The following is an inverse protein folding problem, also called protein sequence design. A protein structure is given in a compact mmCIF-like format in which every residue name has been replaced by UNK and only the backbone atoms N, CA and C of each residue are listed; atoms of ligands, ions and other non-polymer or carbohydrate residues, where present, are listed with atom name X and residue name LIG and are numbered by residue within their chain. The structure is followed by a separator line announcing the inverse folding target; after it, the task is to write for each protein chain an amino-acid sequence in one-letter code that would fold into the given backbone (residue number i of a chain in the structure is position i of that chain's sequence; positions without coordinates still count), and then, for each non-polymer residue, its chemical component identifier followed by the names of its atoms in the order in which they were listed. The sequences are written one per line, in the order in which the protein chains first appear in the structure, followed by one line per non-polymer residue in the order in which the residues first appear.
data_IF_308382094326
#
_entry.id   IF_308382094326
#
_cell.length_a   1.000
_cell.length_b   1.000
_cell.length_c   1.000
_cell.angle_alpha   90.00
_cell.angle_beta   90.00
_cell.angle_gamma   90.00
#
_symmetry.space_group_name_H-M   'P 1'
#
loop_
_entity.id
_entity.type
_entity.pdbx_description
1 polymer ?
#
# COMPACT_ATOMS: atom_id res chain seq x y z
N UNK A 1 -26.20 -0.82 -9.02
CA UNK A 1 -24.97 -0.76 -9.03
C UNK A 1 -24.41 -1.53 -8.51
N UNK A 2 -23.11 -2.39 -9.00
CA UNK A 2 -22.70 -3.51 -8.34
C UNK A 2 -21.96 -3.58 -7.14
N UNK A 3 -21.77 -4.49 -6.21
CA UNK A 3 -21.22 -4.40 -5.13
C UNK A 3 -20.12 -3.97 -5.53
N UNK A 4 -18.82 -3.18 -4.59
CA UNK A 4 -17.66 -2.97 -4.11
C UNK A 4 -16.66 -4.11 -4.00
N UNK A 5 -15.96 -4.52 -4.67
CA UNK A 5 -14.99 -5.79 -4.35
C UNK A 5 -13.70 -5.16 -3.43
N UNK A 6 -13.83 -5.42 -2.49
CA UNK A 6 -13.51 -4.99 -0.55
C UNK A 6 -12.10 -5.98 -0.35
N UNK A 7 -11.29 -5.66 -0.03
CA UNK A 7 -10.04 -6.27 0.34
C UNK A 7 -10.41 -6.86 2.10
N UNK A 8 -10.57 -7.94 2.21
CA UNK A 8 -10.78 -8.84 3.18
C UNK A 8 -9.23 -8.90 4.07
N UNK A 9 -8.87 -8.44 5.19
CA UNK A 9 -7.73 -8.70 5.80
C UNK A 9 -7.85 -9.95 6.49
N UNK A 10 -6.51 -10.72 6.55
CA UNK A 10 -5.74 -11.84 6.87
C UNK A 10 -6.85 -12.35 8.64
N UNK A 11 -6.88 -13.29 8.48
CA UNK A 11 -7.16 -13.99 10.10
C UNK A 11 -5.41 -13.57 10.84
N UNK A 12 -5.30 -14.05 12.13
CA UNK A 12 -3.76 -14.10 12.82
C UNK A 12 -3.10 -14.49 12.79
N UNK A 13 -3.27 -15.81 12.17
CA UNK A 13 -2.50 -16.85 11.62
C UNK A 13 -1.82 -17.01 10.32
N UNK A 14 -2.32 -15.77 9.49
CA UNK A 14 -1.41 -15.20 8.16
C UNK A 14 -0.80 -13.89 8.13
N UNK A 15 0.59 -14.02 8.12
CA UNK A 15 1.45 -12.96 8.48
C UNK A 15 2.22 -12.71 7.27
N UNK A 16 2.95 -11.83 7.11
CA UNK A 16 3.66 -11.26 6.04
C UNK A 16 3.04 -11.22 4.61
N UNK A 17 2.00 -10.63 4.31
CA UNK A 17 1.80 -10.38 2.59
C UNK A 17 2.15 -9.58 2.33
N UNK A 18 3.16 -9.93 1.22
CA UNK A 18 3.74 -9.47 0.36
C UNK A 18 3.40 -9.80 -1.13
N UNK A 19 2.91 -8.96 -2.09
CA UNK A 19 2.50 -8.65 -3.18
C UNK A 19 2.84 -7.72 -3.90
N UNK A 20 3.45 -8.29 -4.95
CA UNK A 20 4.73 -7.28 -5.59
C UNK A 20 4.49 -7.84 -7.14
N UNK A 21 4.84 -6.48 -8.08
CA UNK A 21 4.96 -7.28 -8.94
C UNK A 21 6.91 -7.35 -9.60
N UNK A 22 7.22 -7.96 -10.68
CA UNK A 22 8.48 -7.91 -10.68
C UNK A 22 9.32 -6.30 -10.88
N UNK A 23 10.49 -6.12 -10.34
CA UNK A 23 11.49 -4.86 -10.16
C UNK A 23 10.70 -4.08 -9.21
N UNK A 24 9.48 -4.38 -9.00
CA UNK A 24 8.77 -3.12 -7.91
C UNK A 24 9.29 -3.47 -6.08
N UNK A 25 9.41 -2.40 -5.25
CA UNK A 25 9.72 -2.47 -3.74
C UNK A 25 7.69 -2.42 -3.16
N UNK A 26 6.88 -1.81 -3.97
CA UNK A 26 5.58 -1.53 -3.11
C UNK A 26 5.04 -2.78 -3.43
N UNK A 27 4.50 -2.74 -2.07
CA UNK A 27 3.16 -4.34 -2.04
C UNK A 27 2.30 -4.22 -2.67
N UNK A 28 1.82 -3.09 -3.49
CA UNK A 28 0.99 -3.38 -3.94
C UNK A 28 1.01 -2.77 -5.98
N UNK A 29 0.45 -4.02 -6.16
CA UNK A 29 1.23 -4.48 -7.81
C UNK A 29 0.43 -3.61 -8.58
N UNK A 30 0.96 -2.55 -9.61
CA UNK A 30 0.63 -1.89 -10.64
C UNK A 30 1.67 -2.71 -11.76
N UNK A 31 0.89 -3.79 -12.83
CA UNK A 31 1.88 -4.66 -13.39
C UNK A 31 1.47 -4.66 -15.02
N UNK A 32 2.40 -4.11 -15.98
CA UNK A 32 2.36 -4.10 -16.99
C UNK A 32 1.61 -5.11 -17.68
N UNK A 33 0.61 -5.80 -19.01
CA UNK A 33 -0.13 -6.67 -19.07
C UNK A 33 1.19 -7.69 -19.72
N UNK A 34 1.29 -9.00 -19.50
CA UNK A 34 2.43 -10.20 -19.96
C UNK A 34 3.30 -10.08 -18.63
N UNK A 35 3.71 -9.14 -17.96
CA UNK A 35 4.90 -9.02 -16.86
C UNK A 35 4.04 -9.68 -15.55
N UNK A 36 5.37 -10.03 -14.46
CA UNK A 36 5.20 -11.02 -13.64
C UNK A 36 4.75 -10.41 -12.19
N UNK A 37 4.19 -11.40 -11.60
CA UNK A 37 3.76 -10.23 -10.43
C UNK A 37 3.57 -11.82 -9.28
N UNK A 38 3.99 -11.27 -7.89
CA UNK A 38 3.90 -12.09 -6.84
C UNK A 38 3.15 -11.96 -5.47
N UNK A 39 2.79 -13.03 -4.93
CA UNK A 39 1.90 -13.21 -3.84
C UNK A 39 3.02 -13.93 -3.03
N UNK A 40 3.28 -13.33 -1.73
CA UNK A 40 4.03 -14.22 -0.90
C UNK A 40 3.08 -14.02 0.50
N UNK A 41 3.28 -14.74 1.66
CA UNK A 41 2.41 -14.83 2.82
C UNK A 41 3.18 -15.98 3.48
N UNK A 42 3.02 -15.91 5.17
CA UNK A 42 3.51 -16.96 5.78
C UNK A 42 1.95 -17.56 6.92
N UNK A 43 2.01 -19.28 6.56
CA UNK A 43 1.46 -19.58 7.83
C UNK A 43 1.82 -19.88 9.37
N UNK A 44 1.46 -19.10 10.02
CA UNK A 44 2.36 -18.86 11.61
C UNK A 44 1.64 -20.47 12.57
N UNK A 45 0.59 -21.56 11.91
CA UNK A 45 0.40 -22.93 12.29
C UNK A 45 1.62 -23.64 11.66
N UNK A 46 2.37 -23.41 10.75
CA UNK A 46 3.27 -24.28 10.61
C UNK A 46 3.01 -25.94 10.22
N UNK A 47 1.55 -25.94 9.59
CA UNK A 47 1.00 -27.49 9.14
C UNK A 47 0.99 -27.63 8.11
N UNK A 48 1.88 -26.85 7.27
CA UNK A 48 1.76 -27.22 5.47
C UNK A 48 -0.03 -27.25 5.01
N UNK A 49 -1.12 -26.30 5.49
CA UNK A 49 -2.01 -26.30 4.76
C UNK A 49 -2.15 -25.94 3.31
N UNK A 50 -3.37 -26.42 3.20
CA UNK A 50 -3.83 -26.49 1.35
C UNK A 50 -4.44 -25.05 0.79
N UNK A 51 -3.59 -24.31 0.51
CA UNK A 51 -4.63 -22.71 0.03
C UNK A 51 -4.47 -23.04 -1.56
N UNK A 52 -6.19 -22.24 -2.15
CA UNK A 52 -6.18 -21.97 -3.44
C UNK A 52 -6.23 -20.48 -3.73
N UNK A 53 -6.13 -20.51 -4.41
CA UNK A 53 -6.54 -18.40 -5.00
C UNK A 53 -7.62 -18.62 -6.38
N UNK A 54 -7.91 -17.40 -6.39
CA UNK A 54 -9.30 -17.05 -7.92
C UNK A 54 -8.32 -15.41 -7.94
N UNK A 55 -8.77 -15.24 -8.93
CA UNK A 55 -8.70 -14.29 -9.80
C UNK A 55 -9.77 -13.32 -10.49
N UNK A 56 -10.60 -12.19 -9.48
CA UNK A 56 -11.97 -11.74 -10.07
C UNK A 56 -11.72 -10.26 -10.65
N UNK A 57 -11.65 -10.28 -12.64
CA UNK A 57 -11.80 -9.17 -12.96
C UNK A 57 -12.48 -7.80 -12.11
N UNK A 58 -12.04 -6.24 -11.90
CA UNK A 58 -13.40 -5.65 -11.56
C UNK A 58 -13.05 -4.27 -12.52
N UNK A 59 -14.02 -3.38 -12.67
CA UNK A 59 -14.24 -1.72 -13.36
C UNK A 59 -13.11 -1.03 -12.36
N UNK A 60 -12.87 0.22 -12.71
CA UNK A 60 -11.96 1.21 -12.20
C UNK A 60 -12.65 1.48 -10.44
N UNK A 61 -14.03 1.57 -10.73
CA UNK A 61 -14.80 1.61 -9.50
C UNK A 61 -14.73 0.25 -8.66
N UNK A 62 -14.01 -0.46 -8.71
CA UNK A 62 -14.03 -1.77 -8.12
C UNK A 62 -14.80 -2.50 -7.83
N UNK A 63 -15.93 -2.17 -8.78
CA UNK A 63 -17.00 -3.30 -8.99
C UNK A 63 -16.94 -4.29 -10.04
N UNK A 64 -17.52 -5.49 -9.71
CA UNK A 64 -17.51 -6.58 -10.25
C UNK A 64 -17.66 -6.13 -11.96
N UNK A 65 -16.51 -6.83 -13.16
CA UNK A 65 -16.94 -6.51 -14.68
C UNK A 65 -18.07 -7.66 -15.18
N UNK A 66 -18.64 -7.21 -16.59
CA UNK A 66 -19.35 -7.78 -16.87
C UNK A 66 -18.57 -9.15 -18.31
N UNK A 67 -17.24 -9.50 -17.95
CA UNK A 67 -16.66 -10.29 -18.40
C UNK A 67 -16.62 -11.49 -17.82
N UNK A 68 -16.49 -12.10 -18.69
CA UNK A 68 -16.33 -13.86 -18.48
C UNK A 68 -14.87 -14.07 -18.03
N UNK A 69 -15.02 -14.94 -17.28
CA UNK A 69 -13.51 -15.44 -16.66
C UNK A 69 -12.75 -15.50 -17.92
N UNK A 70 -12.45 -16.48 -18.87
CA UNK A 70 -12.17 -16.79 -19.68
C UNK A 70 -11.89 -15.54 -20.99
N UNK A 71 -12.21 -14.75 -20.59
CA UNK A 71 -11.84 -13.33 -21.36
C UNK A 71 -10.75 -12.39 -20.40
N UNK A 72 -10.60 -12.73 -19.72
CA UNK A 72 -9.48 -12.14 -19.10
C UNK A 72 -8.48 -12.88 -18.10
N UNK A 73 -8.84 -14.74 -17.95
CA UNK A 73 -8.09 -15.41 -17.91
C UNK A 73 -7.45 -16.47 -18.65
N UNK A 74 -6.70 -16.94 -18.83
CA UNK A 74 -6.28 -17.65 -19.91
C UNK A 74 -5.77 -18.87 -18.48
N UNK A 75 -6.51 -19.87 -18.66
CA UNK A 75 -6.05 -21.25 -17.73
C UNK A 75 -7.05 -21.64 -17.00
N UNK A 76 -6.89 -22.01 -15.49
CA UNK A 76 -7.98 -22.60 -14.55
C UNK A 76 -8.41 -21.72 -13.60
N UNK A 77 -9.39 -21.17 -12.93
CA UNK A 77 -9.89 -21.29 -11.85
C UNK A 77 -10.11 -22.08 -10.71
N UNK A 78 -9.61 -21.35 -9.37
CA UNK A 78 -9.64 -22.34 -7.82
C UNK A 78 -8.70 -23.18 -7.91
N UNK A 79 -7.08 -22.33 -8.15
CA UNK A 79 -5.89 -23.17 -8.17
C UNK A 79 -5.43 -23.00 -6.61
N UNK A 80 -4.76 -24.54 -6.44
CA UNK A 80 -4.03 -24.80 -5.46
C UNK A 80 -2.61 -23.87 -5.13
N UNK A 81 -2.02 -23.38 -4.69
CA UNK A 81 -0.44 -22.86 -3.85
C UNK A 81 -0.22 -23.75 -4.03
N UNK A 82 1.73 -24.03 -4.67
CA UNK A 82 1.58 -25.17 -4.67
C UNK A 82 3.42 -25.24 -4.16
N UNK A 83 3.62 -23.83 -4.32
CA UNK A 83 4.88 -23.37 -3.89
C UNK A 83 4.92 -23.12 -2.27
N UNK A 84 5.47 -23.96 -1.40
CA UNK A 84 5.30 -23.85 0.06
C UNK A 84 6.90 -24.29 0.65
N UNK A 85 7.48 -23.61 1.54
CA UNK A 85 8.71 -24.14 2.24
C UNK A 85 8.40 -23.42 4.00
N UNK A 86 8.73 -24.75 4.54
CA UNK A 86 9.22 -24.30 6.06
C UNK A 86 10.03 -23.60 6.21
N UNK A 87 9.84 -22.71 7.69
CA UNK A 87 11.09 -21.69 8.51
C UNK A 87 11.70 -22.89 8.63
N UNK A 88 13.20 -22.05 8.82
CA UNK A 88 14.55 -23.15 9.50
C UNK A 88 14.86 -21.75 10.30
N UNK A 89 15.19 -22.94 11.14
CA UNK A 89 16.15 -22.11 12.75
C UNK A 89 15.67 -20.90 13.25
N UNK A 90 14.01 -20.74 13.42
CA UNK A 90 13.10 -19.72 13.84
C UNK A 90 12.62 -20.48 14.86
N UNK A 91 12.29 -19.29 16.30
CA UNK A 91 11.48 -19.72 16.91
C UNK A 91 10.18 -19.68 17.14
N UNK A 92 9.79 -18.86 16.24
CA UNK A 92 8.36 -18.85 15.02
C UNK A 92 8.10 -20.25 14.12
N UNK A 93 7.89 -21.02 14.45
CA UNK A 93 7.50 -21.65 13.16
C UNK A 93 6.83 -21.15 12.07
N UNK A 94 6.64 -21.33 10.66
CA UNK A 94 5.59 -20.99 9.57
C UNK A 94 5.89 -21.64 8.87
N UNK A 95 4.62 -22.01 7.74
CA UNK A 95 4.85 -21.95 6.18
C UNK A 95 5.05 -20.72 5.25
N UNK A 96 6.09 -20.73 4.52
CA UNK A 96 5.85 -19.73 3.66
C UNK A 96 5.19 -19.90 2.45
N UNK A 97 4.24 -19.30 1.66
CA UNK A 97 3.92 -19.84 0.28
C UNK A 97 3.94 -18.44 -0.28
N UNK A 98 4.59 -19.11 -1.82
CA UNK A 98 4.80 -18.11 -2.89
C UNK A 98 4.13 -18.69 -4.23
N UNK A 99 3.38 -17.60 -4.25
CA UNK A 99 2.37 -17.56 -6.00
C UNK A 99 2.77 -16.77 -6.94
N UNK A 100 3.81 -17.28 -8.15
CA UNK A 100 4.28 -16.49 -9.08
C UNK A 100 2.92 -16.42 -10.27
N UNK A 101 2.84 -15.22 -11.01
CA UNK A 101 1.63 -14.97 -11.51
C UNK A 101 2.46 -14.21 -13.08
N UNK A 102 2.36 -14.44 -14.23
CA UNK A 102 1.55 -15.52 -14.73
C UNK A 102 2.07 -17.33 -14.32
N UNK A 103 1.38 -18.26 -14.38
CA UNK A 103 1.97 -19.49 -14.28
C UNK A 103 1.56 -20.52 -15.07
N UNK A 104 1.88 -22.05 -14.92
CA UNK A 104 0.96 -22.88 -15.90
C UNK A 104 -0.23 -23.01 -16.20
N UNK A 105 -0.98 -22.33 -14.77
CA UNK A 105 -2.20 -22.80 -14.59
C UNK A 105 -3.20 -21.50 -14.79
N UNK A 106 -2.39 -20.57 -14.82
CA UNK A 106 -3.03 -18.91 -14.93
C UNK A 106 -2.31 -17.80 -15.43
N UNK A 107 -2.78 -17.20 -16.31
CA UNK A 107 -2.36 -16.32 -16.96
C UNK A 107 -3.31 -15.03 -17.61
N UNK A 108 -2.91 -13.78 -16.89
CA UNK A 108 -4.00 -12.86 -17.23
C UNK A 108 -3.76 -12.00 -18.63
N UNK A 109 -4.64 -11.79 -19.29
CA UNK A 109 -4.92 -11.95 -20.74
C UNK A 109 -5.62 -10.41 -21.13
N UNK A 110 -6.33 -9.40 -19.71
CA UNK A 110 -6.79 -8.41 -20.19
C UNK A 110 -6.13 -7.50 -19.54
N UNK A 111 -6.34 -6.22 -19.59
CA UNK A 111 -6.21 -5.13 -18.48
C UNK A 111 -7.68 -4.65 -17.77
N UNK A 112 -7.16 -3.83 -16.30
CA UNK A 112 -8.46 -3.21 -15.76
C UNK A 112 -7.38 -3.78 -14.25
N UNK A 113 -8.93 -3.68 -13.07
CA UNK A 113 -8.57 -3.93 -11.83
C UNK A 113 -9.02 -5.55 -11.76
N UNK A 114 -8.05 -6.20 -10.73
CA UNK A 114 -8.21 -7.41 -10.04
C UNK A 114 -8.02 -7.41 -8.95
N UNK A 115 -9.28 -8.74 -7.80
CA UNK A 115 -8.76 -9.09 -6.67
C UNK A 115 -8.54 -10.53 -6.58
N UNK A 116 -7.06 -10.68 -5.98
CA UNK A 116 -6.53 -11.84 -6.09
C UNK A 116 -7.34 -12.41 -4.37
N UNK A 117 -8.61 -13.40 -4.41
CA UNK A 117 -8.39 -14.39 -3.32
C UNK A 117 -8.08 -15.50 -3.33
N UNK A 118 -7.44 -15.71 -1.71
CA UNK A 118 -6.92 -16.72 -1.49
C UNK A 118 -7.81 -17.82 0.12
N UNK A 119 -8.02 -19.25 -0.47
CA UNK A 119 -9.08 -19.43 0.06
C UNK A 119 -8.47 -21.13 0.99
N UNK A 120 -8.56 -21.52 1.94
CA UNK A 120 -8.53 -22.47 2.67
C UNK A 120 -9.01 -23.73 1.75
N UNK A 121 -8.76 -24.78 2.92
CA UNK A 121 -8.80 -26.37 1.82
C UNK A 121 -10.58 -26.66 2.24
N UNK A 122 -11.25 -26.10 3.60
CA UNK A 122 -12.81 -25.99 2.96
C UNK A 122 -13.29 -24.91 2.56
N UNK A 123 -12.68 -23.92 1.63
CA UNK A 123 -13.18 -23.53 0.38
C UNK A 123 -13.51 -22.17 1.42
N UNK A 124 -13.24 -21.45 2.53
CA UNK A 124 -13.08 -20.42 3.14
C UNK A 124 -12.39 -19.52 3.21
N UNK A 125 -13.20 -18.09 2.72
CA UNK A 125 -12.37 -17.06 1.90
C UNK A 125 -11.31 -16.61 2.99
N UNK A 126 -9.83 -16.63 2.87
CA UNK A 126 -8.75 -16.20 4.03
C UNK A 126 -8.15 -14.66 3.61
N UNK A 127 -8.16 -14.28 2.52
CA UNK A 127 -7.90 -12.87 2.58
C UNK A 127 -8.13 -12.42 1.23
N UNK A 128 -8.00 -11.03 0.89
CA UNK A 128 -7.95 -10.96 -0.79
C UNK A 128 -6.95 -9.82 -0.85
N UNK A 129 -6.69 -9.36 -2.22
CA UNK A 129 -5.78 -8.28 -2.22
C UNK A 129 -6.22 -7.70 -3.54
N UNK A 130 -6.16 -6.41 -3.56
CA UNK A 130 -6.52 -5.24 -5.31
C UNK A 130 -4.99 -5.31 -5.96
N UNK A 131 -5.53 -5.66 -7.50
CA UNK A 131 -3.93 -4.95 -8.21
C UNK A 131 -4.68 -4.49 -8.79
N UNK A 132 -3.89 -3.96 -10.16
CA UNK A 132 -3.93 -3.62 -11.54
C UNK A 132 -3.13 -3.83 -12.84
N UNK A 133 -3.57 -4.23 -13.39
CA UNK A 133 -3.12 -4.81 -15.34
C UNK A 133 -3.17 -4.08 -16.02
N UNK A 134 -2.18 -3.09 -16.65
CA UNK A 134 -2.41 -2.11 -17.75
C UNK A 134 -1.78 -2.76 -18.80
N UNK A 135 -2.24 -1.55 -19.71
CA UNK A 135 -1.58 -1.59 -20.85
C UNK A 135 -0.78 -0.40 -21.76
N UNK A 136 0.31 -0.59 -22.18
CA UNK A 136 0.88 0.90 -22.82
C UNK A 136 0.71 1.90 -23.47
N UNK A 137 -0.97 2.29 -23.78
CA UNK A 137 -1.31 3.04 -24.58
C UNK A 137 -1.46 4.36 -24.49
N UNK A 138 -1.34 4.52 -23.04
CA UNK A 138 -1.67 6.30 -22.89
C UNK A 138 0.04 6.41 -22.54
N UNK A 139 0.46 7.50 -23.15
CA UNK A 139 2.25 8.07 -22.12
C UNK A 139 1.20 9.42 -21.01
N UNK A 140 0.99 8.75 -19.41
CA UNK A 140 0.61 9.67 -18.33
C UNK A 140 1.84 10.40 -18.06
N UNK A 141 1.80 11.73 -17.50
CA UNK A 141 2.97 12.42 -17.20
C UNK A 141 1.83 13.14 -15.79
N UNK A 142 2.70 12.58 -14.69
CA UNK A 142 1.86 13.64 -13.25
C UNK A 142 3.48 14.42 -12.71
N UNK A 143 2.73 15.34 -12.08
CA UNK A 143 3.36 16.68 -11.61
C UNK A 143 3.03 16.73 -9.98
N UNK A 144 4.02 17.41 -8.97
CA UNK A 144 3.26 17.65 -8.05
C UNK A 144 3.89 19.18 -7.67
N UNK A 145 3.07 19.62 -7.29
CA UNK A 145 2.85 21.09 -7.33
C UNK A 145 2.37 21.80 -5.38
N UNK A 146 3.13 22.36 -5.14
CA UNK A 146 2.99 23.70 -3.96
C UNK A 146 1.57 24.07 -3.93
N UNK A 147 0.39 24.05 -3.02
CA UNK A 147 -0.69 24.14 -3.32
C UNK A 147 -0.67 25.88 -3.09
N UNK A 148 -1.47 26.87 -3.56
CA UNK A 148 -1.21 28.20 -3.78
C UNK A 148 -2.19 29.26 -2.94
N UNK A 149 -3.47 28.43 -2.30
CA UNK A 149 -4.16 28.51 -1.69
C UNK A 149 -3.53 29.07 -0.07
N UNK A 150 -4.30 30.07 0.57
CA UNK A 150 -3.36 30.12 2.03
C UNK A 150 -3.65 29.24 2.98
N UNK A 151 -5.23 28.44 2.49
CA UNK A 151 -5.50 27.47 3.92
C UNK A 151 -4.88 25.90 3.53
N UNK A 152 -3.92 26.00 2.64
CA UNK A 152 -3.42 24.74 2.34
C UNK A 152 -2.08 24.41 1.97
N UNK A 153 -1.72 25.73 1.99
CA UNK A 153 -0.28 26.06 1.41
C UNK A 153 1.37 25.62 1.72
N UNK A 154 1.02 24.85 3.53
CA UNK A 154 1.96 24.66 4.24
C UNK A 154 1.38 23.16 4.54
N UNK A 155 0.26 22.68 4.01
CA UNK A 155 0.02 21.59 4.60
C UNK A 155 -0.28 20.27 3.29
N UNK A 156 -1.18 20.62 2.26
CA UNK A 156 -0.80 19.94 0.78
C UNK A 156 -0.51 20.26 -0.28
N UNK A 157 -0.40 19.52 -1.23
CA UNK A 157 0.04 18.66 -1.92
C UNK A 157 -1.06 19.05 -3.34
N UNK A 158 -0.60 19.55 -4.54
CA UNK A 158 -1.38 19.45 -5.76
C UNK A 158 -0.87 18.47 -6.47
N UNK A 159 -1.66 17.63 -7.17
CA UNK A 159 -0.71 16.69 -8.72
C UNK A 159 -1.58 17.09 -9.98
N UNK A 160 -0.59 17.87 -10.51
CA UNK A 160 -1.51 17.81 -12.23
C UNK A 160 -0.75 16.32 -13.15
N UNK A 161 -2.41 16.26 -14.13
CA UNK A 161 -1.63 15.25 -14.70
C UNK A 161 -2.06 15.65 -16.43
N UNK A 162 -1.53 15.05 -17.22
CA UNK A 162 -1.19 15.05 -18.46
C UNK A 162 -1.50 13.73 -18.74
N UNK A 163 -2.06 13.40 -20.02
CA UNK A 163 -2.70 12.19 -20.65
C UNK A 163 -2.82 12.40 -22.10
N UNK A 164 -1.31 11.89 -22.42
CA UNK A 164 -1.34 11.88 -24.04
C UNK A 164 -2.29 11.19 -24.82
N UNK A 165 -2.73 11.70 -25.69
CA UNK A 165 -3.94 11.15 -26.52
C UNK A 165 -3.63 10.70 -28.10
N UNK A 166 -2.77 10.75 -28.79
CA UNK A 166 -2.09 10.80 -29.61
C UNK A 166 -2.12 9.34 -30.33
N UNK A 167 -1.68 8.44 -29.51
CA UNK A 167 -1.84 6.92 -29.63
C UNK A 167 -3.34 6.05 -29.23
N UNK A 168 -4.09 7.26 -29.13
CA UNK A 168 -5.53 6.67 -28.01
C UNK A 168 -6.83 6.80 -29.47
N UNK A 169 -7.17 5.69 -29.62
CA UNK A 169 -8.18 5.96 -31.08
C UNK A 169 -10.08 6.34 -29.89
N UNK A 170 -9.77 7.22 -29.32
CA UNK A 170 -10.88 8.29 -28.48
C UNK A 170 -11.48 8.98 -29.81
N UNK A 171 -13.28 9.46 -29.56
CA UNK A 171 -14.03 10.36 -30.59
C UNK A 171 -14.43 10.97 -29.11
N UNK A 172 -14.94 10.49 -27.67
CA UNK A 172 -15.53 11.55 -26.77
C UNK A 172 -14.50 11.17 -25.91
N UNK A 173 -13.20 11.81 -25.56
CA UNK A 173 -12.63 11.53 -24.04
C UNK A 173 -13.58 12.07 -23.00
N UNK A 174 -14.50 13.04 -22.73
CA UNK A 174 -14.56 13.33 -21.68
C UNK A 174 -15.89 12.32 -21.03
N UNK A 175 -16.08 11.54 -22.00
CA UNK A 175 -17.30 10.01 -21.69
C UNK A 175 -16.51 8.81 -22.07
N UNK A 176 -15.34 8.95 -22.72
CA UNK A 176 -14.57 7.59 -22.64
C UNK A 176 -13.60 7.33 -21.74
N UNK A 177 -12.63 8.92 -21.69
CA UNK A 177 -11.22 8.62 -20.94
C UNK A 177 -11.75 8.80 -19.38
N UNK A 178 -11.84 8.01 -18.17
CA UNK A 178 -11.56 8.60 -16.88
C UNK A 178 -10.10 7.91 -16.22
N UNK A 179 -9.99 9.26 -15.56
CA UNK A 179 -8.74 9.19 -14.57
C UNK A 179 -8.88 9.14 -12.87
N UNK A 180 -7.79 8.06 -12.29
CA UNK A 180 -7.80 8.14 -10.78
C UNK A 180 -6.60 8.55 -10.59
N UNK A 181 -6.28 9.27 -9.33
CA UNK A 181 -5.08 9.71 -8.21
C UNK A 181 -4.72 8.76 -7.42
N UNK A 182 -3.59 8.23 -7.12
CA UNK A 182 -3.46 7.79 -5.49
C UNK A 182 -2.36 8.34 -4.93
N UNK A 183 -2.27 8.45 -3.89
CA UNK A 183 -1.17 8.75 -2.89
C UNK A 183 -0.67 7.47 -2.11
N UNK A 184 0.81 7.00 -2.65
CA UNK A 184 1.79 6.04 -1.80
C UNK A 184 1.29 4.78 -2.39
N UNK A 185 0.89 4.62 -3.29
CA UNK A 185 0.17 3.30 -3.43
C UNK A 185 -0.78 2.70 -2.85
N UNK A 186 -1.60 3.66 -1.64
CA UNK A 186 -2.85 2.95 -1.14
C UNK A 186 -4.59 3.89 -1.92
N UNK A 187 -4.94 1.92 -1.33
CA UNK A 187 -5.95 2.18 -2.36
C UNK A 187 -7.12 3.04 -1.77
N UNK A 188 -7.30 3.25 -0.75
CA UNK A 188 -7.98 4.45 0.71
C UNK A 188 -7.68 5.78 0.00
N UNK A 189 -6.71 6.31 -0.07
CA UNK A 189 -6.55 7.56 -0.65
C UNK A 189 -6.85 7.91 -2.27
N UNK A 190 -7.41 6.70 -3.17
CA UNK A 190 -8.10 6.61 -4.65
C UNK A 190 -8.99 7.64 -4.54
N UNK A 191 -9.09 8.83 -5.52
CA UNK A 191 -9.68 9.89 -6.03
C UNK A 191 -10.04 9.53 -7.57
N UNK A 192 -11.64 9.66 -8.24
CA UNK A 192 -11.78 9.84 -9.41
C UNK A 192 -11.60 11.40 -9.80
N UNK A 193 -11.11 11.06 -10.85
CA UNK A 193 -10.37 12.73 -11.52
C UNK A 193 -11.99 13.05 -12.45
N UNK A 194 -12.92 13.88 -12.47
CA UNK A 194 -14.17 13.35 -13.48
C UNK A 194 -13.80 13.71 -14.97
N UNK A 195 -13.28 14.75 -14.94
CA UNK A 195 -13.12 15.04 -16.53
C UNK A 195 -11.65 16.14 -16.23
N UNK A 196 -11.07 16.12 -17.46
CA UNK A 196 -10.04 17.32 -18.00
C UNK A 196 -10.48 18.67 -18.38
N UNK A 197 -9.38 19.54 -17.61
CA UNK A 197 -9.80 21.03 -17.87
C UNK A 197 -9.90 21.21 -19.18
N UNK A 198 -8.41 20.76 -19.81
CA UNK A 198 -8.39 21.51 -21.51
C UNK A 198 -7.74 20.58 -22.46
N UNK A 199 -7.43 20.71 -23.44
CA UNK A 199 -6.30 19.95 -24.37
C UNK A 199 -5.30 21.08 -24.95
N UNK A 200 -4.07 20.59 -24.93
CA UNK A 200 -2.97 20.95 -24.96
C UNK A 200 -1.95 20.68 -25.39
N UNK A 201 -1.61 20.38 -26.68
CA UNK A 201 -0.60 19.82 -27.51
C UNK A 201 -1.13 18.19 -27.72
N UNK A 202 -2.41 17.62 -27.75
CA UNK A 202 -2.82 16.40 -27.74
C UNK A 202 -3.31 15.64 -26.65
N UNK A 203 -2.68 16.46 -25.56
CA UNK A 203 -2.63 15.83 -24.08
C UNK A 203 -3.89 16.16 -23.46
N UNK A 204 -4.98 15.78 -22.77
CA UNK A 204 -5.83 16.23 -21.70
C UNK A 204 -5.14 16.38 -20.58
N UNK A 205 -5.57 17.93 -20.27
CA UNK A 205 -4.97 18.09 -18.81
C UNK A 205 -5.61 18.37 -17.79
N UNK A 206 -5.39 17.59 -16.80
CA UNK A 206 -5.90 17.52 -15.39
C UNK A 206 -5.36 18.36 -14.07
N UNK A 207 -5.89 19.46 -14.01
CA UNK A 207 -4.79 20.90 -12.69
C UNK A 207 -5.98 21.42 -11.88
N UNK A 208 -6.73 21.29 -12.07
CA UNK A 208 -7.93 22.24 -10.86
C UNK A 208 -9.06 21.94 -10.29
N UNK A 209 -9.56 20.31 -10.38
CA UNK A 209 -9.81 19.50 -9.85
C UNK A 209 -9.49 19.09 -8.01
N UNK A 210 -10.54 19.91 -7.32
CA UNK A 210 -10.03 19.33 -5.28
C UNK A 210 -9.97 17.89 -5.34
N UNK A 211 -10.08 16.81 -6.09
CA UNK A 211 -9.85 15.52 -5.86
C UNK A 211 -8.06 15.31 -6.28
N UNK A 212 -7.52 16.50 -6.91
CA UNK A 212 -5.84 16.68 -7.27
C UNK A 212 -4.79 17.06 -5.89
N UNK A 213 -5.83 17.46 -4.83
CA UNK A 213 -5.40 18.13 -4.09
C UNK A 213 -5.51 17.14 -3.21
N UNK A 214 -3.95 16.55 -2.42
CA UNK A 214 -3.76 15.69 -1.09
C UNK A 214 -3.05 16.41 0.41
N UNK A 215 -3.74 15.65 1.18
CA UNK A 215 -2.86 16.35 2.57
C UNK A 215 -1.27 15.53 2.64
N UNK A 216 -0.68 16.54 2.51
CA UNK A 216 0.68 16.04 2.63
C UNK A 216 1.45 15.04 3.11
N UNK A 217 0.78 14.64 5.04
CA UNK A 217 0.52 14.03 5.70
C UNK A 217 2.07 14.43 6.39
N UNK A 218 2.64 13.62 6.65
CA UNK A 218 4.82 13.18 7.20
C UNK A 218 5.69 12.07 7.08
N UNK A 219 6.52 12.76 7.24
CA UNK A 219 7.74 11.20 6.71
C UNK A 219 7.32 10.06 7.83
N UNK A 220 6.92 8.59 7.26
CA UNK A 220 7.00 7.77 8.42
C UNK A 220 7.88 7.54 9.35
N UNK A 221 7.67 6.94 10.33
CA UNK A 221 8.23 6.92 11.45
C UNK A 221 9.30 5.18 10.85
N UNK A 222 10.46 4.83 11.36
CA UNK A 222 10.59 3.41 11.08
C UNK A 222 11.21 2.80 12.53
N UNK A 223 11.72 1.35 12.01
CA UNK A 223 12.45 0.46 12.65
C UNK A 223 13.06 -0.46 12.11
N UNK A 224 14.22 -0.79 12.88
CA UNK A 224 14.46 -1.93 11.92
C UNK A 224 15.26 -3.35 12.83
N UNK A 225 14.39 -4.80 12.85
CA UNK A 225 14.79 -5.87 13.13
C UNK A 225 14.71 -7.10 12.72
N UNK A 226 16.09 -6.46 11.36
CA UNK A 226 16.90 -7.28 10.82
C UNK A 226 18.06 -8.53 11.79
N UNK A 227 18.31 -7.75 12.69
CA UNK A 227 19.00 -8.14 14.05
C UNK A 227 18.49 -7.88 15.13
N UNK A 228 17.43 -9.36 15.50
CA UNK A 228 16.56 -9.29 16.58
C UNK A 228 17.61 -9.99 18.17
N UNK A 229 18.62 -9.59 18.34
CA UNK A 229 19.89 -10.17 19.54
C UNK A 229 20.54 -8.40 19.65
N UNK A 230 20.29 -7.62 18.66
CA UNK A 230 21.22 -6.30 18.98
C UNK A 230 20.06 -5.19 19.02
N UNK A 231 19.70 -4.28 19.94
CA UNK A 231 19.16 -3.43 19.90
C UNK A 231 19.81 -1.84 18.36
N UNK A 232 18.68 -1.37 17.96
CA UNK A 232 19.62 -0.47 16.86
C UNK A 232 18.20 -0.24 15.94
N UNK A 233 18.08 0.67 15.10
CA UNK A 233 17.39 0.81 14.21
C UNK A 233 16.08 1.26 14.93
N UNK A 234 16.05 2.19 15.83
CA UNK A 234 14.81 2.76 16.70
C UNK A 234 14.42 1.30 17.94
N UNK A 235 14.94 0.38 17.73
CA UNK A 235 14.64 -0.25 18.96
C UNK A 235 15.45 -0.16 20.15
N UNK A 236 14.54 0.25 20.97
CA UNK A 236 15.87 0.43 22.28
C UNK A 236 15.86 -0.29 23.23
N UNK A 237 15.51 -1.38 23.26
CA UNK A 237 15.80 -2.71 23.86
C UNK A 237 15.32 -3.72 23.29
N UNK A 238 16.16 -5.34 23.75
CA UNK A 238 15.44 -6.35 22.70
C UNK A 238 15.34 -7.38 24.24
N UNK A 239 14.53 -8.18 24.71
CA UNK A 239 14.23 -9.21 25.70
C UNK A 239 14.05 -10.34 24.62
N UNK A 240 14.42 -11.60 25.48
CA UNK A 240 14.05 -12.90 24.78
C UNK A 240 13.20 -13.84 25.72
N UNK A 241 12.30 -13.74 25.37
CA UNK A 241 11.07 -15.00 26.17
C UNK A 241 10.83 -16.14 25.42
N UNK A 242 9.58 -16.12 24.77
CA UNK A 242 9.38 -17.12 23.83
C UNK A 242 9.67 -16.70 22.90
N UNK A 243 9.57 -15.82 21.91
CA UNK A 243 9.79 -15.02 21.57
C UNK A 243 10.82 -13.70 21.69
N UNK A 244 11.55 -13.38 20.74
CA UNK A 244 12.37 -12.14 20.93
C UNK A 244 10.94 -10.80 20.91
N UNK A 245 11.42 -9.97 22.08
CA UNK A 245 10.58 -9.04 21.94
C UNK A 245 11.29 -7.67 21.59
N UNK A 246 11.04 -6.59 21.37
CA UNK A 246 11.64 -5.73 20.26
C UNK A 246 10.89 -4.56 21.03
N UNK A 247 11.05 -3.90 21.70
CA UNK A 247 10.85 -2.60 22.25
C UNK A 247 11.14 -1.23 21.79
N UNK A 248 10.52 -0.30 21.13
CA UNK A 248 10.87 0.38 20.54
C UNK A 248 10.73 1.53 21.40
N UNK A 249 11.79 2.64 21.09
CA UNK A 249 11.74 3.72 21.51
C UNK A 249 10.06 4.84 22.01
N UNK A 250 9.86 5.34 22.69
CA UNK A 250 8.60 6.09 22.68
C UNK A 250 8.76 7.50 21.81
N UNK A 251 7.69 7.15 20.66
CA UNK A 251 7.23 7.88 20.01
C UNK A 251 6.25 9.32 20.61
N UNK A 252 6.58 10.97 19.94
CA UNK A 252 5.71 11.61 20.33
C UNK A 252 4.56 12.22 18.83
N UNK A 253 3.72 12.91 20.09
CA UNK A 253 2.99 14.05 18.92
C UNK A 253 3.72 14.98 18.13
N UNK A 254 3.59 15.05 16.76
CA UNK A 254 4.52 15.69 15.59
C UNK A 254 3.76 16.81 15.16
N UNK A 255 2.27 16.85 15.41
CA UNK A 255 1.54 18.02 15.00
C UNK A 255 1.73 19.49 15.40
N UNK A 256 1.88 20.26 14.47
CA UNK A 256 2.19 21.46 15.05
C UNK A 256 3.69 21.13 15.32
N UNK A 257 4.55 20.62 14.71
CA UNK A 257 5.88 20.59 14.98
C UNK A 257 6.25 21.36 13.70
N UNK A 258 7.80 21.67 13.77
CA UNK A 258 8.97 21.90 12.44
C UNK A 258 8.95 20.82 11.76
N UNK A 259 8.13 20.56 10.17
CA UNK A 259 8.91 19.75 9.64
C UNK A 259 10.15 19.20 9.23
N UNK A 260 10.76 18.22 9.76
CA UNK A 260 12.10 17.53 9.49
C UNK A 260 11.89 16.03 8.59
N UNK A 261 12.56 16.62 7.63
CA UNK A 261 13.13 15.85 6.47
C UNK A 261 13.97 13.82 6.90
N UNK A 262 13.03 12.93 6.95
CA UNK A 262 13.55 11.88 7.36
C UNK A 262 13.35 10.95 6.17
N UNK A 263 13.83 9.74 5.57
CA UNK A 263 14.35 9.17 4.53
C UNK A 263 12.98 7.73 4.93
N UNK A 264 12.18 7.60 4.54
CA UNK A 264 11.63 6.50 4.62
C UNK A 264 11.17 5.65 3.34
N UNK A 265 10.06 4.48 3.38
CA UNK A 265 9.46 4.17 1.86
C UNK A 265 8.20 3.86 2.58
N UNK A 266 7.15 4.95 2.29
CA UNK A 266 6.52 5.69 2.21
C UNK A 266 5.10 4.65 3.22
N UNK A 267 5.09 4.60 3.98
CA UNK A 267 4.63 3.78 5.11
C UNK A 267 5.15 1.39 4.41
N UNK A 268 5.77 1.89 3.43
CA UNK A 268 6.01 0.00 3.29
C UNK A 268 7.09 -0.81 4.04
N UNK A 269 7.47 -2.26 3.99
CA UNK A 269 8.21 -3.19 5.10
C UNK A 269 9.08 -3.37 3.97
N UNK A 270 9.91 -4.39 4.27
CA UNK A 270 11.09 -5.10 3.65
C UNK A 270 11.59 -5.84 4.89
N UNK A 271 11.24 -7.20 4.01
CA UNK A 271 11.88 -8.41 5.09
C UNK A 271 13.35 -8.66 4.87
N UNK A 272 13.84 -8.79 6.06
CA UNK A 272 15.30 -8.52 6.11
C UNK A 272 15.63 -9.68 7.32
N UNK A 273 17.15 -10.07 7.12
CA UNK A 273 17.96 -11.18 8.53
C UNK A 273 18.89 -10.66 8.40
N UNK A 274 19.60 -10.65 9.23
CA UNK A 274 21.40 -10.72 9.30
C UNK A 274 21.67 -12.19 9.36
N UNK A 275 20.80 -13.18 9.92
CA UNK A 275 20.65 -14.46 10.18
C UNK A 275 20.18 -15.46 8.98
N UNK A 276 21.25 -16.67 8.58
CA UNK A 276 20.72 -16.63 7.14
C UNK A 276 20.90 -16.90 6.18
N UNK A 277 20.15 -17.29 4.64
CA UNK A 277 20.92 -16.91 3.39
C UNK A 277 19.19 -16.44 2.57
N UNK A 278 18.47 -16.34 3.46
CA UNK A 278 16.84 -16.52 2.38
C UNK A 278 16.10 -15.68 3.56
N UNK A 279 15.78 -14.64 3.41
CA UNK A 279 14.88 -13.95 4.51
C UNK A 279 13.02 -14.26 4.52
N UNK A 280 12.96 -15.23 3.51
CA UNK A 280 11.20 -15.76 3.35
C UNK A 280 11.26 -16.74 4.58
N UNK A 281 12.43 -17.97 4.59
CA UNK A 281 12.47 -18.60 5.68
C UNK A 281 13.28 -18.65 6.80
N UNK A 282 14.12 -17.81 6.96
CA UNK A 282 14.88 -18.09 7.75
C UNK A 282 15.13 -16.67 8.25
N UNK A 283 14.05 -15.58 8.44
CA UNK A 283 13.51 -14.69 9.10
C UNK A 283 12.91 -14.80 10.28
N UNK A 284 12.97 -14.93 11.55
CA UNK A 284 12.18 -15.43 12.57
C UNK A 284 11.19 -14.07 12.69
N UNK A 285 10.05 -14.10 13.37
CA UNK A 285 8.92 -13.58 14.04
C UNK A 285 9.28 -12.52 15.54
N UNK A 286 9.04 -11.67 15.74
CA UNK A 286 9.90 -10.81 17.08
C UNK A 286 8.12 -10.00 17.49
N UNK A 287 8.08 -10.09 18.87
CA UNK A 287 6.69 -9.33 18.84
C UNK A 287 7.50 -7.62 19.11
N UNK A 288 7.00 -6.82 18.28
CA UNK A 288 7.30 -5.37 18.44
C UNK A 288 6.48 -4.44 19.22
N UNK A 289 7.06 -3.81 20.16
CA UNK A 289 6.36 -2.81 21.26
C UNK A 289 6.38 -1.51 20.71
N UNK A 290 5.04 -0.90 19.72
CA UNK A 290 4.91 0.42 19.65
C UNK A 290 4.64 1.01 21.05
N UNK A 291 5.29 2.92 20.96
CA UNK A 291 4.74 3.58 22.00
C UNK A 291 5.02 4.48 21.64
N UNK A 292 3.73 5.53 21.89
CA UNK A 292 3.24 6.76 21.74
C UNK A 292 3.22 7.65 23.11
N UNK A 293 4.14 8.93 23.46
CA UNK A 293 3.64 9.80 23.98
C UNK A 293 2.49 10.69 23.57
N UNK A 294 1.39 10.94 24.75
CA UNK A 294 -0.03 11.85 24.49
C UNK A 294 -0.37 12.06 25.69
N UNK A 295 -0.75 13.57 25.69
CA UNK A 295 -1.46 13.53 26.32
C UNK A 295 -2.85 13.76 25.85
N UNK A 296 -3.46 13.45 25.33
CA UNK A 296 -4.37 13.44 24.65
C UNK A 296 -5.19 12.19 24.80
N UNK A 297 -6.37 12.69 25.58
CA UNK A 297 -7.22 11.78 26.48
C UNK A 297 -8.86 11.54 25.46
N UNK A 298 -8.64 11.74 24.36
CA UNK A 298 -10.01 12.09 23.57
C UNK A 298 -10.07 11.30 22.38
N UNK A 299 -8.79 10.43 22.28
CA UNK A 299 -8.75 9.93 21.08
C UNK A 299 -7.92 8.59 21.71
N UNK A 300 -8.45 7.18 20.95
CA UNK A 300 -7.78 6.35 20.20
C UNK A 300 -7.13 6.36 19.35
N UNK A 301 -5.60 5.57 19.96
CA UNK A 301 -4.82 5.67 19.18
C UNK A 301 -4.38 4.59 18.63
N UNK A 302 -3.99 4.23 17.11
CA UNK A 302 -3.78 3.28 15.96
C UNK A 302 -2.53 3.20 15.50
N UNK A 303 -1.79 2.13 15.52
CA UNK A 303 -0.81 1.97 14.50
C UNK A 303 -0.54 1.50 13.20
N UNK A 304 -0.10 2.14 12.36
CA UNK A 304 -0.73 1.61 10.81
C UNK A 304 0.97 1.84 9.93
N UNK A 305 0.72 1.03 8.88
CA UNK A 305 1.60 0.55 7.69
C UNK A 305 1.12 -0.45 6.94
N UNK A 306 2.12 -0.62 5.81
CA UNK A 306 1.63 -1.75 4.94
C UNK A 306 1.31 -3.00 5.55
N UNK A 307 2.18 -3.14 6.76
CA UNK A 307 1.80 -4.27 7.48
C UNK A 307 0.53 -4.92 7.63
N UNK A 308 -0.55 -3.93 7.75
CA UNK A 308 -1.63 -4.13 7.95
C UNK A 308 -2.46 -3.39 7.34
N UNK A 309 -1.78 -3.17 5.85
CA UNK A 309 -2.68 -2.89 5.06
C UNK A 309 -3.58 -1.03 5.00
N UNK A 310 -2.61 -0.62 5.95
CA UNK A 310 -3.03 0.73 6.62
C UNK A 310 -4.52 0.81 6.72
N UNK A 311 -5.02 -0.30 7.34
CA UNK A 311 -6.69 -0.15 7.68
C UNK A 311 -6.50 -0.46 9.33
N UNK A 312 -7.00 0.75 10.15
CA UNK A 312 -6.85 0.63 11.68
C UNK A 312 -8.32 -0.43 12.28
N UNK A 313 -7.79 -1.31 12.35
CA UNK A 313 -8.66 -2.44 13.32
C UNK A 313 -8.36 -2.96 14.58
N UNK A 314 -9.16 -3.03 15.00
CA UNK A 314 -9.60 -3.08 16.70
C UNK A 314 -7.81 -3.52 17.82
N UNK A 315 -7.43 -4.61 16.65
CA UNK A 315 -6.48 -5.19 17.03
C UNK A 315 -4.78 -3.97 16.84
N UNK A 316 -5.12 -3.48 16.49
CA UNK A 316 -4.00 -1.96 16.39
C UNK A 316 -4.30 -0.78 16.94
N UNK A 317 -5.18 -0.76 18.18
CA UNK A 317 -5.22 -0.04 18.79
C UNK A 317 -4.14 -0.28 19.90
N UNK A 318 -3.60 0.72 20.82
CA UNK A 318 -2.94 1.26 21.51
C UNK A 318 -3.56 1.25 22.79
N UNK A 319 -3.46 0.27 24.01
CA UNK A 319 -3.82 0.58 25.59
C UNK A 319 -2.63 1.58 25.88
N UNK A 320 -3.44 2.58 26.87
CA UNK A 320 -2.83 3.68 27.81
C UNK A 320 -2.29 2.81 28.81
N UNK A 321 -1.02 2.93 29.38
CA UNK A 321 -0.53 2.38 30.45
C UNK A 321 -0.06 3.11 30.96
N UNK A 322 -1.24 3.73 32.45
CA UNK A 322 -0.91 5.10 33.20
C UNK A 322 0.77 5.04 34.28
N UNK A 323 0.75 3.57 34.22
CA UNK A 323 2.40 3.73 35.03
C UNK A 323 3.56 4.12 34.90
N UNK A 324 3.32 4.34 33.24
CA UNK A 324 4.78 4.74 32.51
C UNK A 324 4.38 6.11 31.53
N UNK A 325 2.85 6.59 31.66
CA UNK A 325 1.96 7.65 30.87
C UNK A 325 2.40 7.68 29.47
N UNK A 326 2.12 6.63 28.84
CA UNK A 326 2.31 6.02 27.53
C UNK A 326 0.85 5.17 27.36
N UNK A 327 1.17 5.32 25.70
CA UNK A 327 0.11 4.43 24.52
C UNK A 327 0.77 3.50 24.09
N UNK A 328 0.82 2.57 24.28
CA UNK A 328 1.78 0.90 23.81
C UNK A 328 0.08 -0.12 23.23
N UNK A 329 1.24 -0.54 22.50
CA UNK A 329 0.86 -2.08 21.32
C UNK A 329 1.61 -2.90 21.02
N UNK A 330 1.77 -4.46 21.49
CA UNK A 330 2.57 -5.43 21.06
C UNK A 330 1.98 -6.16 19.61
N UNK A 331 3.14 -6.14 18.68
CA UNK A 331 2.17 -6.84 17.12
C UNK A 331 3.30 -7.63 16.75
N UNK A 332 3.03 -8.65 16.84
CA UNK A 332 3.95 -10.05 15.89
C UNK A 332 4.58 -9.76 14.89
N UNK A 333 5.83 -9.20 13.95
CA UNK A 333 5.80 -8.98 12.85
C UNK A 333 7.52 -9.58 12.38
N UNK A 334 7.35 -10.16 11.30
CA UNK A 334 8.66 -10.92 10.83
C UNK A 334 9.90 -10.10 11.03
N UNK A 335 10.81 -10.45 10.81
CA UNK A 335 11.85 -9.22 11.13
C UNK A 335 12.40 -8.58 9.87
N UNK A 336 12.59 -7.59 9.57
CA UNK A 336 12.78 -6.83 8.44
C UNK A 336 12.75 -4.93 8.97
N UNK A 337 12.88 -4.31 8.13
CA UNK A 337 12.96 -2.63 8.47
C UNK A 337 10.59 -2.58 8.28
N UNK A 338 10.70 -1.95 8.76
CA UNK A 338 9.45 -1.09 8.68
C UNK A 338 8.69 -0.16 8.80
N UNK A 339 8.23 0.99 7.86
CA UNK A 339 7.91 1.98 8.07
C UNK A 339 6.50 1.85 9.01
N UNK A 340 5.91 2.89 9.45
CA UNK A 340 4.88 2.96 10.30
C UNK A 340 4.31 4.61 10.72
N UNK A 341 3.23 4.88 10.98
CA UNK A 341 3.08 6.12 11.65
C UNK A 341 1.64 5.96 12.58
N UNK A 342 1.18 6.37 13.54
CA UNK A 342 0.02 6.50 14.39
C UNK A 342 -0.94 7.60 13.93
N UNK A 343 -2.02 7.04 13.92
CA UNK A 343 -3.57 7.62 13.79
C UNK A 343 -4.01 7.75 15.04
N UNK A 344 -5.24 8.77 14.64
CA UNK A 344 -6.27 8.88 16.07
C UNK A 344 -7.76 8.83 15.51
N UNK A 345 -8.54 8.46 16.38
CA UNK A 345 -9.65 8.43 15.92
C UNK A 345 -10.47 8.71 17.70
N UNK A 346 -11.28 9.60 17.29
CA UNK A 346 -12.23 10.14 17.82
C UNK A 346 -13.78 9.54 18.95
N UNK A 347 -14.15 9.79 19.18
CA UNK A 347 -15.27 9.40 20.61
C UNK A 347 -16.67 8.63 19.64
N UNK A 348 -16.75 10.24 18.38
CA UNK A 348 -17.53 10.01 17.39
C UNK A 348 -17.06 8.43 16.14
N UNK A 349 -15.89 8.48 16.25
CA UNK A 349 -15.33 7.93 15.23
C UNK A 349 -14.55 7.94 13.90
N UNK A 350 -14.76 10.23 14.27
CA UNK A 350 -13.72 10.32 12.99
C UNK A 350 -12.40 9.85 13.37
N UNK A 351 -11.91 9.76 11.95
CA UNK A 351 -10.55 9.12 11.32
C UNK A 351 -10.32 10.44 11.65
N UNK A 352 -8.77 10.65 12.15
CA UNK A 352 -7.98 11.67 12.08
C UNK A 352 -6.35 10.99 11.64
N UNK A 353 -6.11 10.75 10.28
CA UNK A 353 -5.33 10.69 9.59
C UNK A 353 -3.86 11.27 10.10
N UNK A 354 -3.68 12.60 10.10
CA UNK A 354 -2.23 13.17 10.31
C UNK A 354 -2.56 13.74 11.79
N UNK A 355 -3.45 13.31 11.98
CA UNK A 355 -3.64 14.19 13.71
C UNK A 355 -2.32 13.70 15.04
N UNK A 356 -1.95 12.47 14.48
CA UNK A 356 -0.57 12.61 15.35
C UNK A 356 0.76 12.90 14.73
N UNK A 357 0.75 12.87 13.40
CA UNK A 357 2.06 13.27 12.62
C UNK A 357 2.46 14.65 12.09
N UNK A 358 0.99 15.88 11.94
CA UNK A 358 0.70 16.56 11.21
C UNK A 358 0.78 16.10 10.16
N UNK A 359 0.34 17.60 9.05
CA UNK A 359 0.53 17.73 7.40
C UNK A 359 1.58 18.42 7.41
N UNK A 360 2.38 18.28 6.19
CA UNK A 360 3.73 19.20 5.67
C UNK A 360 3.29 19.05 4.21
N UNK A 361 3.77 20.23 3.17
CA UNK A 361 3.55 20.33 2.00
C UNK A 361 5.09 19.48 1.35
N UNK A 362 6.12 19.78 2.28
CA UNK A 362 7.67 19.22 1.90
C UNK A 362 7.84 18.00 2.10
N UNK A 363 6.69 16.97 2.56
CA UNK A 363 6.78 15.50 2.62
C UNK A 363 6.85 14.99 1.66
N UNK A 364 8.36 13.76 1.36
CA UNK A 364 7.71 12.91 0.03
C UNK A 364 6.99 12.43 0.29
N UNK A 365 6.11 12.07 -0.87
CA UNK A 365 4.97 11.06 -1.44
C UNK A 365 5.45 10.57 -2.90
N UNK A 366 4.73 9.59 -3.25
CA UNK A 366 4.57 9.21 -4.42
C UNK A 366 2.93 9.33 -4.71
N UNK A 367 3.04 9.82 -6.14
CA UNK A 367 1.18 9.75 -6.50
C UNK A 367 1.04 8.92 -8.13
N UNK A 368 0.39 8.54 -7.80
CA UNK A 368 -0.07 7.40 -9.14
C UNK A 368 -1.45 7.59 -9.90
N UNK A 369 -1.38 7.86 -11.24
CA UNK A 369 -2.38 8.21 -12.12
C UNK A 369 -2.52 6.93 -12.86
N UNK A 370 -4.14 6.21 -12.66
CA UNK A 370 -4.12 5.05 -13.41
C UNK A 370 -5.36 5.67 -14.49
N UNK A 371 -4.99 5.49 -16.01
CA UNK A 371 -5.64 5.96 -16.76
C UNK A 371 -7.04 5.32 -17.23
N UNK A 372 -8.30 4.87 -17.40
CA UNK A 372 -9.10 4.51 -17.68
C UNK A 372 -9.92 4.36 -18.60
N UNK A 373 -9.75 4.03 -19.94
CA UNK A 373 -11.01 3.92 -21.16
C UNK A 373 -11.95 2.56 -21.58
N UNK A 374 -13.23 3.55 -21.55
CA UNK A 374 -14.45 2.47 -21.96
C UNK A 374 -15.19 2.87 -22.91
N UNK A 375 -15.20 2.65 -23.78
CA UNK A 375 -15.90 3.25 -25.26
C UNK A 375 -17.60 2.65 -25.06
N UNK A 376 -18.33 3.19 -25.56
CA UNK A 376 -19.74 2.87 -25.88
C UNK A 376 -19.72 1.62 -26.56
N UNK A 377 -20.20 0.39 -25.47
CA UNK A 377 -20.94 -0.96 -25.93
C UNK A 377 -19.38 -1.68 -25.46
N UNK A 378 -18.64 -1.35 -24.78
CA UNK A 378 -17.80 -1.97 -23.91
C UNK A 378 -17.99 -3.07 -22.67
N UNK A 379 -17.78 -3.75 -22.14
CA UNK A 379 -18.23 -4.18 -20.86
C UNK A 379 -17.21 -3.70 -19.51
N UNK A 380 -16.20 -3.12 -19.74
CA UNK A 380 -15.23 -3.08 -18.70
C UNK A 380 -14.61 -1.73 -18.92
N UNK A 381 -14.06 -1.24 -17.75
CA UNK A 381 -13.15 -0.73 -18.18
C UNK A 381 -11.78 -0.97 -18.52
N UNK A 382 -11.00 -0.47 -19.66
CA UNK A 382 -9.76 -0.91 -19.97
C UNK A 382 -8.24 0.08 -19.08
N UNK A 383 -7.51 -0.40 -18.32
CA UNK A 383 -6.51 0.36 -17.89
C UNK A 383 -5.54 0.45 -18.71
N UNK A 384 -5.50 1.95 -19.62
CA UNK A 384 -4.58 1.95 -20.77
C UNK A 384 -3.52 2.85 -20.44
N UNK A 385 -3.00 3.34 -19.15
CA UNK A 385 -1.97 3.79 -18.98
C UNK A 385 -1.89 3.96 -17.80
N UNK A 386 -0.60 3.97 -17.01
CA UNK A 386 -0.30 4.57 -15.64
C UNK A 386 1.16 5.55 -15.90
N UNK A 387 0.47 6.52 -14.81
CA UNK A 387 1.72 7.11 -14.62
C UNK A 387 2.38 7.65 -13.08
N UNK A 388 3.28 7.56 -13.06
CA UNK A 388 4.15 8.02 -11.48
C UNK A 388 4.76 8.79 -11.56
N UNK A 389 4.67 9.63 -9.84
CA UNK A 389 6.00 10.69 -9.31
C UNK A 389 6.06 10.77 -8.35
N UNK A 390 7.43 10.69 -8.09
CA UNK A 390 7.98 10.86 -6.32
C UNK A 390 8.33 12.23 -6.55
N UNK A 391 7.61 13.10 -5.08
CA UNK A 391 8.03 14.27 -4.89
C UNK A 391 9.37 14.14 -3.85
N UNK A 392 10.56 13.99 -4.68
CA UNK A 392 11.93 14.48 -3.83
C UNK A 392 12.12 15.94 -3.33
N UNK A 393 12.21 16.25 -2.49
CA UNK A 393 12.66 17.93 -1.89
C UNK A 393 13.78 18.44 -2.73
N UNK A 394 13.70 18.69 -4.25
CA UNK A 394 14.82 19.02 -4.94
C UNK A 394 15.15 20.42 -4.11
N UNK A 395 16.15 20.78 -3.35
CA UNK A 395 17.61 21.81 -2.27
C UNK A 395 17.14 22.49 -4.02
N UNK A 396 16.90 23.51 -4.78
CA UNK A 396 17.04 24.38 -5.59
C UNK A 396 18.54 24.90 -5.20
N UNK A 397 19.78 25.06 -5.77
CA UNK A 397 20.70 25.30 -5.80
C UNK A 397 20.39 26.51 -5.54
N UNK A 398 20.61 27.20 -4.13
CA UNK A 398 20.67 28.77 -4.23
C UNK A 398 22.56 29.41 -4.70
N UNK A 399 22.03 29.45 -5.97
CA UNK A 399 22.64 30.29 -6.29
C UNK A 399 22.73 32.00 -5.65
N UNK A 400 23.49 32.27 -5.04
CA UNK A 400 24.19 33.47 -4.28
C UNK A 400 25.48 33.85 -5.60
N UNK A 401 25.04 34.08 -6.40
CA UNK A 401 26.08 35.21 -7.28
C UNK A 401 25.92 36.34 -6.68
N UNK A 402 27.26 36.70 -5.83
CA UNK A 402 27.48 38.07 -5.19
C UNK A 402 28.00 39.66 -6.20
#
# INVERSE_FOLDING_TARGET
MGQELKEKAPPNHIGTIIFQAEEQIENTPIVELGKAFTLRFDDLNADEAYYYYTIQHANADWTASELFKSEYINGFDEVRIRNMSNSSATLQSYTHYALNIPNRDTEIISSGNYVLSVFDDKQELVFTKRFVVYEQQANVQVGVFRLRDLEGIDSKQRIEIGVQTAKINTRQPDQEISVWALQNYRWSSARKIPKYDYVMNQSLRFEYDNNLIFEGGNEYLFFDTKDIRSAGGNVAYIRRENLYQSILYPNYVRNGTVYTYAPDINGNFVIQTTEGFNPNTDADYTEVTFRLRSSETNYDFYVTGLFNQHLPQPVHKLEYDSANNLHQLTIRLKQGVYNYKYIAIDSAGQLFENGVGGSYWETENEYLALVYMRKFGDRYDRLIGVGTVSYTHLTLPTNREV
#
